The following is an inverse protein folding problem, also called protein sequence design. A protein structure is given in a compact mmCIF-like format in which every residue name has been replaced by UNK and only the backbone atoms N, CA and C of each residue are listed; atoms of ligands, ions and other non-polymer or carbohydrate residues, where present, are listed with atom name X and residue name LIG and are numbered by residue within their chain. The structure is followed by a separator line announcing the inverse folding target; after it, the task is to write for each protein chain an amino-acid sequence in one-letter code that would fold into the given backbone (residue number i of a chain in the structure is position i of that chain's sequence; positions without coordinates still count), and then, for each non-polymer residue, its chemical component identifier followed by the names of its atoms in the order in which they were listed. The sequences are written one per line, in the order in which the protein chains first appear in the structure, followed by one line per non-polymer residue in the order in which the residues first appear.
data_IF_429822420885
#
_entry.id   IF_429822420885
#
_cell.length_a   1.000
_cell.length_b   1.000
_cell.length_c   1.000
_cell.angle_alpha   90.00
_cell.angle_beta   90.00
_cell.angle_gamma   90.00
#
_symmetry.space_group_name_H-M   'P 1'
#
loop_
_entity.id
_entity.type
_entity.pdbx_description
1 polymer ?
#
# COMPACT_ATOMS: atom_id res chain seq x y z
N UNK A 1 -6.82 19.82 7.79
CA UNK A 1 -5.68 19.45 7.20
C UNK A 1 -6.06 18.63 5.98
N UNK A 2 -5.60 19.30 4.69
CA UNK A 2 -5.44 18.45 3.83
C UNK A 2 -4.76 17.19 3.43
N UNK A 3 -5.06 16.25 3.44
CA UNK A 3 -4.09 14.92 3.26
C UNK A 3 -3.17 15.47 2.15
N UNK A 4 -3.19 16.42 0.77
CA UNK A 4 -1.78 16.43 0.15
C UNK A 4 -0.64 16.73 1.14
N UNK A 5 -0.98 17.78 2.03
CA UNK A 5 0.02 18.05 3.29
C UNK A 5 0.16 16.93 4.22
N UNK A 6 -0.48 16.01 4.23
CA UNK A 6 0.10 14.75 5.13
C UNK A 6 1.25 13.59 4.40
N UNK A 7 0.79 13.44 3.17
CA UNK A 7 1.55 12.57 2.36
C UNK A 7 3.15 13.30 2.03
N UNK A 8 3.10 14.61 2.01
CA UNK A 8 3.85 15.81 1.89
C UNK A 8 5.22 16.13 2.78
N UNK A 9 4.29 15.71 4.37
CA UNK A 9 5.13 16.04 5.54
C UNK A 9 5.44 14.83 6.00
N UNK A 10 5.02 13.84 5.82
CA UNK A 10 5.74 12.22 6.09
C UNK A 10 7.04 11.67 5.99
N UNK A 11 7.38 11.43 4.98
CA UNK A 11 8.47 11.56 4.51
C UNK A 11 8.94 11.72 2.94
N UNK A 12 9.28 12.76 2.63
CA UNK A 12 10.00 13.08 1.42
C UNK A 12 10.96 11.99 0.70
N UNK A 13 11.37 11.15 1.39
CA UNK A 13 12.26 10.30 0.52
C UNK A 13 11.61 9.07 0.87
N UNK A 14 10.45 8.65 0.95
CA UNK A 14 9.30 7.29 1.07
C UNK A 14 10.06 6.73 -0.68
N UNK A 15 10.41 5.88 -0.90
CA UNK A 15 9.96 4.90 -1.80
C UNK A 15 8.70 4.12 -2.19
N UNK A 16 7.94 4.66 -3.11
CA UNK A 16 7.02 3.88 -4.12
C UNK A 16 7.18 2.99 -4.73
N UNK A 17 6.94 1.45 -4.50
CA UNK A 17 7.16 0.26 -5.06
C UNK A 17 6.17 -0.53 -6.05
N UNK A 18 4.71 -0.27 -5.26
CA UNK A 18 3.92 -1.10 -6.62
C UNK A 18 2.77 -0.12 -6.71
N UNK A 19 1.99 0.19 -7.61
CA UNK A 19 0.37 0.39 -7.97
C UNK A 19 -0.70 -1.18 -7.85
N UNK A 20 -1.54 -0.66 -7.59
CA UNK A 20 -2.50 -1.97 -7.62
C UNK A 20 -3.75 -0.96 -7.91
N UNK A 21 -4.78 -1.73 -9.07
CA UNK A 21 -5.93 -1.44 -9.30
C UNK A 21 -6.66 -1.60 -7.75
N UNK A 22 -7.93 -0.28 -7.93
CA UNK A 22 -8.92 -0.71 -6.74
C UNK A 22 -10.23 -1.28 -7.11
N UNK A 23 -9.35 -2.62 -6.92
CA UNK A 23 -10.95 -3.59 -7.26
C UNK A 23 -11.94 -4.33 -6.45
N UNK A 24 -11.51 -3.53 -5.21
CA UNK A 24 -11.60 -4.65 -4.25
C UNK A 24 -11.98 -2.95 -2.88
N UNK A 25 -12.85 -3.29 -2.13
CA UNK A 25 -12.77 -1.91 -1.32
C UNK A 25 -11.80 -2.37 -0.21
N UNK A 26 -11.53 -1.18 0.55
CA UNK A 26 -10.11 -0.49 1.16
C UNK A 26 -9.93 -1.63 2.86
N UNK A 27 -11.64 -1.98 3.04
CA UNK A 27 -11.42 -2.78 4.52
C UNK A 27 -11.13 -4.32 3.59
N UNK A 28 -11.57 -4.72 2.62
CA UNK A 28 -10.44 -5.96 2.47
C UNK A 28 -9.56 -6.04 1.66
N UNK A 29 -9.09 -5.09 1.15
CA UNK A 29 -7.75 -4.55 1.23
C UNK A 29 -6.98 -4.50 2.79
N UNK A 30 -7.04 -4.04 3.57
CA UNK A 30 -6.52 -4.04 4.78
C UNK A 30 -6.61 -5.24 5.28
N UNK A 31 -7.99 -5.64 5.69
CA UNK A 31 -8.08 -7.20 6.04
C UNK A 31 -6.98 -8.19 5.22
N UNK A 32 -6.56 -8.37 4.17
CA UNK A 32 -5.64 -9.05 3.32
C UNK A 32 -4.59 -8.69 3.77
N UNK A 33 -4.11 -7.59 3.63
CA UNK A 33 -2.91 -6.82 4.47
C UNK A 33 -2.40 -7.70 5.80
N UNK A 34 -3.43 -7.77 6.93
CA UNK A 34 -3.69 -7.96 8.25
C UNK A 34 -2.89 -9.88 8.45
N UNK A 35 -3.37 -10.67 7.14
CA UNK A 35 -3.43 -11.92 7.25
C UNK A 35 -1.93 -12.44 6.35
N UNK A 36 -1.13 -11.23 6.37
CA UNK A 36 0.55 -11.39 5.97
C UNK A 36 0.83 -11.74 7.56
N UNK A 37 1.87 -12.94 7.68
CA UNK A 37 1.80 -13.67 8.84
C UNK A 37 3.26 -12.26 9.90
N UNK A 38 3.33 -11.55 10.89
CA UNK A 38 3.89 -10.63 11.09
C UNK A 38 3.93 -9.25 10.54
N UNK A 39 2.71 -9.26 9.63
CA UNK A 39 2.26 -7.75 9.66
C UNK A 39 1.49 -7.02 10.57
N UNK A 40 1.35 -6.06 10.80
CA UNK A 40 0.79 -5.47 11.81
C UNK A 40 0.02 -3.62 11.19
N UNK A 41 -1.28 -3.88 10.80
CA UNK A 41 -1.68 -2.36 10.29
C UNK A 41 -1.67 -1.12 12.15
N UNK A 42 -0.77 -0.05 11.61
CA UNK A 42 -0.45 0.39 13.14
C UNK A 42 -0.80 1.64 12.51
N UNK A 43 -2.05 2.13 11.63
CA UNK A 43 -3.05 3.20 11.46
C UNK A 43 -3.91 3.13 10.16
N UNK A 44 -4.98 3.29 10.21
CA UNK A 44 -6.03 3.58 9.44
C UNK A 44 -7.19 4.08 9.78
N UNK A 45 -7.19 5.00 8.71
CA UNK A 45 -8.03 6.47 7.92
C UNK A 45 -8.77 6.63 6.69
N UNK A 46 -9.80 6.14 6.75
CA UNK A 46 -11.13 6.05 5.78
C UNK A 46 -11.56 7.85 6.14
N UNK A 47 -11.76 8.51 4.85
CA UNK A 47 -12.94 9.61 4.72
C UNK A 47 -14.50 9.30 4.30
N UNK A 48 -14.67 7.78 4.25
CA UNK A 48 -15.78 7.24 4.15
C UNK A 48 -16.11 7.74 2.41
N UNK A 49 -15.60 8.30 1.87
CA UNK A 49 -15.77 8.66 0.30
C UNK A 49 -15.51 9.12 -0.86
N UNK A 50 -13.65 9.35 -0.20
CA UNK A 50 -12.80 9.04 -1.57
C UNK A 50 -11.73 8.95 -1.28
N UNK A 51 -11.25 8.94 0.16
CA UNK A 51 -9.45 8.48 0.25
C UNK A 51 -9.64 6.83 1.72
N UNK A 52 -8.35 6.64 1.63
CA UNK A 52 -8.16 5.52 2.43
C UNK A 52 -6.44 5.85 2.44
N UNK A 53 -6.25 5.94 3.59
CA UNK A 53 -4.76 5.59 4.48
C UNK A 53 -4.61 4.34 4.90
N UNK A 54 -3.80 3.51 4.91
CA UNK A 54 -3.63 2.45 5.64
C UNK A 54 -1.85 2.36 6.08
N UNK A 55 -1.78 2.34 7.35
CA UNK A 55 0.18 2.20 7.49
C UNK A 55 -0.28 0.93 7.57
N UNK A 56 0.98 0.23 8.06
CA UNK A 56 1.30 -1.29 8.86
C UNK A 56 2.83 -1.44 8.53
N UNK A 57 3.12 -2.15 9.73
CA UNK A 57 4.93 -2.66 9.92
C UNK A 57 5.02 -4.05 9.29
N UNK A 58 6.08 -4.22 8.82
CA UNK A 58 6.06 -5.69 8.34
C UNK A 58 8.08 -6.07 8.07
N UNK A 59 8.26 -7.12 9.33
CA UNK A 59 9.68 -7.20 9.61
C UNK A 59 10.79 -6.11 9.56
N UNK A 60 10.49 -5.30 10.77
CA UNK A 60 10.98 -3.95 11.10
C UNK A 60 10.96 -2.76 9.85
N UNK A 61 9.81 -2.67 8.85
CA UNK A 61 9.72 -1.66 8.43
C UNK A 61 8.16 -1.20 8.07
N UNK A 62 8.39 0.30 7.50
CA UNK A 62 6.45 0.26 7.80
C UNK A 62 6.54 1.35 6.28
N UNK A 63 5.17 0.82 6.13
CA UNK A 63 4.61 0.69 4.56
C UNK A 63 3.21 1.55 4.75
N UNK A 64 3.03 2.33 3.58
CA UNK A 64 1.72 3.12 3.67
C UNK A 64 1.20 3.23 2.06
N UNK A 65 -0.14 3.18 2.58
CA UNK A 65 -1.02 2.91 1.50
C UNK A 65 -2.23 4.26 0.82
N UNK A 66 -2.22 4.85 0.12
CA UNK A 66 -2.96 5.50 -0.15
C UNK A 66 -3.91 5.03 -1.55
N UNK A 67 -5.35 5.20 -1.87
CA UNK A 67 -5.62 5.00 -3.08
C UNK A 67 -6.27 7.04 -3.71
N UNK A 68 -5.45 6.86 -4.77
CA UNK A 68 -5.88 7.74 -5.57
C UNK A 68 -5.76 7.58 -6.99
N UNK A 69 -7.04 8.05 -7.48
CA UNK A 69 -7.71 8.16 -9.04
C UNK A 69 -7.81 6.39 -9.19
N UNK A 70 -8.28 5.84 -8.27
CA UNK A 70 -8.76 3.99 -8.31
C UNK A 70 -7.55 3.18 -8.05
N UNK A 71 -6.16 4.06 -7.98
CA UNK A 71 -5.37 2.75 -7.59
C UNK A 71 -4.83 3.09 -6.27
N UNK A 72 -4.78 2.10 -5.56
CA UNK A 72 -3.96 1.32 -4.05
C UNK A 72 -2.39 1.36 -4.60
N UNK A 73 -1.78 2.24 -3.86
CA UNK A 73 -0.53 3.17 -4.17
C UNK A 73 0.39 2.77 -2.99
N UNK A 74 1.38 2.16 -2.94
CA UNK A 74 2.07 1.47 -1.98
C UNK A 74 3.76 2.17 -1.92
N UNK A 75 3.93 2.54 -0.63
CA UNK A 75 5.23 3.02 -0.06
C UNK A 75 6.02 2.18 1.15
N UNK A 76 7.00 2.38 0.88
CA UNK A 76 8.19 2.10 1.99
C UNK A 76 8.89 3.02 2.86
N UNK A 77 9.01 3.34 4.13
CA UNK A 77 9.46 4.49 4.70
C UNK A 77 10.93 4.64 4.38
N UNK A 78 11.28 3.80 4.54
CA UNK A 78 13.12 3.36 3.93
C UNK A 78 13.03 2.94 2.48
N UNK A 79 13.56 3.58 2.05
CA UNK A 79 14.24 4.02 0.30
C UNK A 79 15.06 3.09 0.31
N UNK A 80 15.38 2.29 1.12
CA UNK A 80 16.75 0.92 0.76
C UNK A 80 16.16 -0.34 1.27
N UNK A 81 15.00 -0.35 1.55
CA UNK A 81 14.22 -1.40 1.99
C UNK A 81 14.59 -2.80 1.08
N UNK A 82 15.11 -3.87 1.50
CA UNK A 82 15.15 -5.06 0.56
C UNK A 82 13.50 -5.20 0.33
N UNK A 83 14.41 -5.27 -1.63
CA UNK A 83 13.49 -5.83 -2.83
C UNK A 83 12.73 -6.85 -2.41
N UNK A 84 13.26 -8.08 -1.86
CA UNK A 84 12.44 -9.26 -1.44
C UNK A 84 11.57 -8.79 -0.37
N UNK A 85 11.37 -8.27 0.24
CA UNK A 85 9.98 -7.16 1.07
C UNK A 85 9.33 -6.77 0.11
N UNK A 86 9.46 -6.32 -0.12
CA UNK A 86 8.76 -5.19 -1.30
C UNK A 86 7.94 -5.91 -2.18
N UNK A 87 8.77 -7.59 -2.57
CA UNK A 87 8.10 -7.99 -3.36
C UNK A 87 7.42 -9.45 -3.04
N UNK A 88 7.53 -9.42 -1.48
CA UNK A 88 6.71 -10.50 -0.93
C UNK A 88 5.49 -9.71 -0.06
N UNK A 89 5.32 -8.76 0.04
CA UNK A 89 4.01 -7.79 0.16
C UNK A 89 3.34 -7.73 -1.48
N UNK A 90 3.82 -7.36 -2.52
CA UNK A 90 3.41 -7.51 -3.78
C UNK A 90 2.65 -8.73 -4.33
N UNK A 91 3.42 -9.85 -3.95
CA UNK A 91 3.26 -10.53 -4.63
C UNK A 91 1.48 -11.66 -3.45
N UNK A 92 1.72 -11.22 -1.86
CA UNK A 92 0.53 -11.60 -1.48
C UNK A 92 -0.84 -10.68 -1.71
N UNK A 93 -0.31 -8.93 -1.78
CA UNK A 93 -1.45 -8.52 -2.34
C UNK A 93 -1.83 -8.64 -3.94
N UNK A 94 -0.90 -9.05 -4.70
CA UNK A 94 -1.23 -10.05 -6.07
C UNK A 94 -2.60 -11.25 -5.92
N UNK A 95 -2.40 -11.89 -4.95
CA UNK A 95 -3.28 -13.41 -4.43
C UNK A 95 -4.91 -12.69 -4.71
N UNK A 96 -5.04 -11.40 -4.00
CA UNK A 96 -6.24 -10.72 -3.67
C UNK A 96 -6.65 -10.68 -4.68
N UNK A 97 -6.04 -9.54 -5.71
CA UNK A 97 -6.51 -8.60 -6.80
C UNK A 97 -6.91 -9.70 -8.15
N UNK A 98 -5.81 -10.40 -8.58
CA UNK A 98 -6.22 -11.18 -9.54
C UNK A 98 -7.37 -12.36 -9.55
N UNK A 99 -8.31 -12.43 -8.22
CA UNK A 99 -9.17 -13.35 -8.04
C UNK A 99 -10.59 -12.20 -8.06
N UNK A 100 -10.24 -10.63 -8.32
CA UNK A 100 -11.01 -9.91 -8.71
C UNK A 100 -10.79 -9.18 -9.84
N UNK A 101 -10.11 -9.97 -10.70
CA UNK A 101 -9.72 -9.51 -12.22
C UNK A 101 -8.66 -8.11 -12.24
N UNK A 102 -8.20 -7.56 -11.18
CA UNK A 102 -6.98 -6.49 -11.81
C UNK A 102 -5.76 -7.38 -12.47
N UNK A 103 -5.74 -6.87 -13.58
CA UNK A 103 -4.34 -6.88 -14.10
C UNK A 103 -3.07 -6.08 -13.30
N UNK A 104 -2.20 -6.43 -12.90
CA UNK A 104 -0.86 -5.61 -12.38
C UNK A 104 -0.10 -5.15 -13.98
N UNK A 105 -0.02 -3.77 -13.71
CA UNK A 105 0.62 -3.54 -14.65
C UNK A 105 2.06 -3.04 -14.08
N UNK A 106 3.44 -4.27 -14.30
CA UNK A 106 4.06 -3.72 -13.88
C UNK A 106 4.98 -2.16 -14.44
N UNK A 107 5.10 -1.35 -13.07
CA UNK A 107 5.89 0.07 -13.65
C UNK A 107 7.32 -0.53 -14.20
N UNK A 108 7.82 -0.34 -14.93
CA UNK A 108 8.82 -0.42 -16.34
C UNK A 108 9.31 1.00 -15.41
N UNK A 109 10.18 0.65 -14.68
CA UNK A 109 11.66 2.27 -14.48
C UNK A 109 12.40 2.27 -15.93
N UNK A 110 12.19 3.62 -15.90
CA UNK A 110 13.38 4.01 -17.44
C UNK A 110 13.90 4.75 -16.54
#
# INVERSE_FOLDING_TARGET
MRIEELIKNRNDNARHFVDFPEVVFFDEFADHISALSGCEITEFEADGVVRVWIEFSYRENHFFVDNHLGDFRLFVEDPECDENILLEIADHLRLLLEKHGGNVEEVQNH
#
